data_IF_350926407918
#
_entry.id   IF_350926407918
#
_cell.length_a   1.000
_cell.length_b   1.000
_cell.length_c   1.000
_cell.angle_alpha   90.00
_cell.angle_beta   90.00
_cell.angle_gamma   90.00
#
_symmetry.space_group_name_H-M   'P 1'
#
loop_
_entity.id
_entity.type
_entity.pdbx_description
1 polymer ?
#
# COMPACT_ATOMS: atom_id res chain seq x y z
N UNK A 1 -21.23 13.90 -21.29
CA UNK A 1 -21.34 13.09 -20.61
C UNK A 1 -22.57 13.44 -19.49
N UNK A 2 -23.36 13.18 -19.06
CA UNK A 2 -25.06 13.49 -18.61
C UNK A 2 -24.60 13.59 -16.80
N UNK A 3 -24.58 14.20 -15.73
CA UNK A 3 -24.66 14.41 -14.28
C UNK A 3 -24.85 12.84 -13.77
N UNK A 4 -26.10 11.85 -14.35
CA UNK A 4 -26.19 10.92 -13.57
C UNK A 4 -25.27 9.82 -13.88
N UNK A 5 -24.36 10.13 -15.31
CA UNK A 5 -23.76 8.95 -15.68
C UNK A 5 -22.57 9.35 -15.05
N UNK A 6 -22.06 10.66 -14.86
CA UNK A 6 -20.83 10.79 -14.06
C UNK A 6 -20.98 10.84 -12.39
N UNK A 7 -21.83 10.95 -11.83
CA UNK A 7 -22.06 10.29 -10.58
C UNK A 7 -22.50 8.64 -10.26
N UNK A 8 -22.75 7.88 -11.41
CA UNK A 8 -22.05 6.39 -11.41
C UNK A 8 -21.23 6.26 -11.39
N UNK A 9 -20.25 7.05 -12.45
CA UNK A 9 -19.25 6.53 -12.55
C UNK A 9 -18.05 7.05 -11.32
N UNK A 10 -18.22 8.03 -10.96
CA UNK A 10 -17.84 8.03 -9.16
C UNK A 10 -18.04 7.06 -8.61
N UNK A 11 -19.05 6.81 -7.67
CA UNK A 11 -19.70 5.38 -6.90
C UNK A 11 -18.46 4.61 -7.75
N UNK A 12 -17.95 3.97 -8.80
CA UNK A 12 -17.79 2.91 -9.56
C UNK A 12 -16.21 2.94 -8.54
N UNK A 13 -15.59 4.54 -9.08
CA UNK A 13 -14.41 4.49 -8.50
C UNK A 13 -13.66 4.71 -7.21
N UNK A 14 -15.15 5.04 -6.45
CA UNK A 14 -14.67 4.81 -5.23
C UNK A 14 -15.13 3.66 -4.65
N UNK A 15 -15.37 2.97 -5.27
CA UNK A 15 -15.46 1.55 -4.61
C UNK A 15 -14.68 0.32 -4.77
N UNK A 16 -13.80 0.69 -6.36
CA UNK A 16 -12.14 0.52 -6.62
C UNK A 16 -11.23 0.75 -5.48
N UNK A 17 -11.42 2.34 -5.20
CA UNK A 17 -10.24 2.58 -4.75
C UNK A 17 -10.22 2.25 -3.38
N UNK A 18 -11.64 1.85 -2.51
CA UNK A 18 -11.69 1.46 -0.83
C UNK A 18 -11.60 -0.20 -1.08
N UNK A 19 -11.61 -0.76 -2.13
CA UNK A 19 -11.21 -2.57 -2.59
C UNK A 19 -9.71 -2.26 -2.40
N UNK A 20 -9.48 -1.22 -2.94
CA UNK A 20 -7.65 -1.54 -3.48
C UNK A 20 -6.89 -1.31 -2.37
N UNK A 21 -7.41 -0.06 -1.41
CA UNK A 21 -6.98 0.08 0.34
C UNK A 21 -7.13 -0.68 0.96
N UNK A 22 -8.51 -1.39 1.04
CA UNK A 22 -8.22 -2.80 1.75
C UNK A 22 -7.32 -4.21 1.56
N UNK A 23 -7.23 -3.85 0.13
CA UNK A 23 -5.35 -5.16 -0.19
C UNK A 23 -4.68 -4.90 0.44
N UNK A 24 -4.53 -3.58 0.18
CA UNK A 24 -2.95 -2.75 0.52
C UNK A 24 -2.86 -3.19 1.76
N UNK A 25 -3.96 -2.37 2.86
CA UNK A 25 -4.02 -3.07 4.15
C UNK A 25 -3.69 -4.33 4.49
N UNK A 26 -4.39 -4.87 4.23
CA UNK A 26 -4.33 -6.90 4.10
C UNK A 26 -2.90 -7.46 4.09
N UNK A 27 -2.43 -6.39 2.74
CA UNK A 27 -0.82 -7.32 2.67
C UNK A 27 0.10 -6.83 3.53
N UNK A 28 0.30 -5.15 4.13
CA UNK A 28 0.66 -4.87 4.61
C UNK A 28 0.73 -5.60 6.57
N UNK A 29 -0.79 -5.57 6.92
CA UNK A 29 -0.95 -6.25 7.74
C UNK A 29 0.22 -8.00 7.86
N UNK A 30 0.23 -8.69 7.03
CA UNK A 30 0.74 -9.63 6.60
C UNK A 30 2.03 -9.73 6.73
N UNK A 31 2.43 -8.87 5.99
CA UNK A 31 4.14 -8.49 5.71
C UNK A 31 4.70 -8.07 6.95
N UNK A 32 3.82 -7.70 8.22
CA UNK A 32 4.03 -6.91 9.56
C UNK A 32 4.30 -7.88 10.59
N UNK A 33 3.43 -9.32 10.09
CA UNK A 33 2.92 -10.58 11.09
C UNK A 33 4.55 -11.18 11.24
N UNK A 34 5.24 -11.11 10.21
CA UNK A 34 6.34 -12.07 10.38
C UNK A 34 7.74 -11.37 10.40
N UNK A 35 7.76 -9.81 10.21
CA UNK A 35 8.69 -8.64 10.64
C UNK A 35 8.72 -8.00 12.31
N UNK A 36 9.96 -8.13 12.43
CA UNK A 36 10.26 -7.10 13.68
C UNK A 36 10.44 -5.69 13.90
N UNK A 37 10.52 -4.95 12.58
CA UNK A 37 11.20 -3.58 12.42
C UNK A 37 10.71 -3.08 10.73
N UNK A 38 10.45 -2.19 10.74
CA UNK A 38 10.16 -1.53 9.08
C UNK A 38 10.64 -1.60 7.90
N UNK A 39 12.37 -1.62 8.37
CA UNK A 39 13.38 -2.60 7.41
C UNK A 39 12.88 -3.63 6.97
N UNK A 40 12.61 -4.47 7.58
CA UNK A 40 12.24 -5.95 7.30
C UNK A 40 10.98 -5.90 6.52
N UNK A 41 10.09 -5.37 6.99
CA UNK A 41 9.03 -4.91 5.99
C UNK A 41 9.51 -4.81 4.87
N UNK A 42 9.71 -3.72 4.57
CA UNK A 42 10.17 -3.49 3.11
C UNK A 42 10.83 -4.07 2.65
N UNK A 43 11.77 -4.76 3.01
CA UNK A 43 12.62 -5.73 2.14
C UNK A 43 12.00 -7.10 1.78
N UNK A 44 10.69 -7.65 2.65
CA UNK A 44 9.97 -8.47 2.05
C UNK A 44 8.97 -8.05 1.15
N UNK A 45 8.28 -6.92 1.32
CA UNK A 45 8.02 -5.87 0.17
C UNK A 45 8.66 -6.15 -1.13
N UNK A 46 9.99 -5.28 -0.94
CA UNK A 46 10.52 -5.73 -2.11
C UNK A 46 10.51 -6.90 -3.12
N UNK A 47 10.74 -8.12 -2.18
CA UNK A 47 10.98 -9.55 -2.35
C UNK A 47 9.35 -9.95 -2.89
N UNK A 48 8.54 -9.85 -2.61
CA UNK A 48 6.99 -10.10 -2.82
C UNK A 48 6.75 -9.43 -4.42
N UNK A 49 7.23 -8.01 -3.95
CA UNK A 49 7.35 -7.29 -5.59
C UNK A 49 7.87 -7.64 -6.62
N UNK A 50 9.45 -8.18 -6.58
CA UNK A 50 9.59 -8.53 -7.75
C UNK A 50 9.31 -10.20 -7.93
N UNK A 51 8.68 -11.02 -7.25
CA UNK A 51 8.75 -12.60 -7.40
C UNK A 51 6.58 -12.30 -7.99
N UNK A 52 6.04 -11.15 -7.82
CA UNK A 52 4.78 -10.95 -8.03
C UNK A 52 5.28 -10.54 -9.83
N UNK A 53 6.30 -9.69 -9.87
CA UNK A 53 6.42 -8.89 -11.26
C UNK A 53 6.93 -10.07 -12.16
N UNK A 54 8.03 -11.26 -11.51
CA UNK A 54 7.76 -12.02 -12.48
C UNK A 54 6.81 -12.93 -13.05
N UNK A 55 5.81 -13.52 -12.31
CA UNK A 55 4.96 -14.52 -12.23
C UNK A 55 3.76 -14.05 -13.03
N UNK A 56 3.43 -13.10 -12.84
CA UNK A 56 2.44 -12.48 -13.65
C UNK A 56 2.58 -11.28 -14.60
N UNK A 57 0.81 -11.60 -15.47
CA UNK A 57 1.32 -10.70 -16.75
C UNK A 57 0.83 -9.49 -17.09
N UNK A 58 0.28 -8.51 -15.48
CA UNK A 58 -0.28 -7.32 -15.39
C UNK A 58 0.49 -6.55 -14.55
N UNK A 59 1.80 -6.75 -14.64
CA UNK A 59 3.05 -5.79 -13.46
C UNK A 59 2.66 -4.34 -13.32
N UNK A 60 1.25 -4.04 -14.63
CA UNK A 60 1.41 -2.29 -14.06
C UNK A 60 0.30 -2.37 -12.60
N UNK A 61 -0.61 -3.82 -12.60
CA UNK A 61 -1.57 -3.39 -11.51
C UNK A 61 -0.54 -3.44 -10.30
N UNK A 62 0.27 -4.24 -10.09
CA UNK A 62 1.00 -4.80 -8.87
C UNK A 62 2.16 -3.14 -8.47
N UNK A 63 2.60 -2.74 -9.61
CA UNK A 63 3.17 -1.63 -9.43
C UNK A 63 2.72 -0.36 -8.52
N UNK A 64 1.21 -0.25 -8.98
CA UNK A 64 0.25 0.48 -8.90
C UNK A 64 0.28 0.36 -7.55
N UNK A 65 -0.40 -1.04 -6.76
CA UNK A 65 -0.75 -1.48 -5.40
C UNK A 65 0.82 -1.51 -4.90
N UNK A 66 1.65 -1.99 -4.80
CA UNK A 66 2.91 -1.79 -4.29
C UNK A 66 3.59 -0.54 -3.75
N UNK A 67 3.10 0.45 -4.80
CA UNK A 67 3.10 1.83 -4.43
C UNK A 67 2.66 2.56 -3.81
N UNK A 68 1.41 2.33 -3.64
CA UNK A 68 0.52 2.55 -2.28
C UNK A 68 0.44 1.99 -0.96
N UNK A 69 1.30 0.72 -1.07
CA UNK A 69 1.63 0.29 0.18
C UNK A 69 2.68 1.05 0.77
N UNK A 70 3.94 0.95 0.06
CA UNK A 70 5.19 2.16 0.23
C UNK A 70 4.72 3.45 0.88
N UNK A 71 3.41 3.96 0.33
CA UNK A 71 2.72 5.24 1.20
C UNK A 71 2.53 4.89 2.69
N UNK A 72 1.81 4.27 2.44
CA UNK A 72 1.13 3.66 3.74
C UNK A 72 2.15 3.20 4.89
N UNK A 73 2.83 2.49 4.58
CA UNK A 73 4.36 2.62 5.17
C UNK A 73 5.12 3.50 5.48
N UNK A 74 5.34 4.46 5.01
CA UNK A 74 5.63 6.04 5.31
C UNK A 74 4.99 6.76 5.88
N UNK A 75 3.75 6.67 5.64
CA UNK A 75 2.66 7.69 6.50
C UNK A 75 2.93 7.51 7.86
N UNK A 76 2.85 5.60 8.25
CA UNK A 76 3.10 4.92 9.80
C UNK A 76 4.16 5.34 10.26
N UNK A 77 5.62 5.39 9.80
CA UNK A 77 6.53 5.64 10.16
C UNK A 77 6.95 7.02 10.37
N UNK A 78 6.16 8.36 9.90
CA UNK A 78 6.02 9.51 10.02
C UNK A 78 4.61 9.85 11.19
N UNK A 79 4.02 9.25 11.60
CA UNK A 79 2.67 9.45 12.90
C UNK A 79 3.51 9.02 13.65
N UNK A 80 4.54 8.25 13.83
CA UNK A 80 5.31 7.72 14.81
C UNK A 80 6.21 9.22 15.45
N UNK A 81 5.74 9.86 16.69
CA UNK A 81 5.97 11.13 17.37
C UNK A 81 8.22 10.66 17.27
N UNK A 82 8.62 11.40 17.03
CA UNK A 82 9.67 12.12 17.63
C UNK A 82 10.27 12.18 18.81
N UNK A 83 9.92 11.22 19.69
CA UNK A 83 10.31 10.56 20.64
C UNK A 83 11.64 9.89 20.90
N UNK A 84 12.53 10.70 20.65
CA UNK A 84 13.91 10.46 21.49
C UNK A 84 14.74 11.10 20.27
N UNK A 85 14.50 12.67 20.72
CA UNK A 85 15.52 13.78 20.45
C UNK A 85 16.64 13.37 21.57
N UNK A 86 17.46 12.57 21.44
CA UNK A 86 18.57 12.51 22.46
C UNK A 86 18.38 14.12 23.58
N UNK A 87 17.89 13.75 25.25
CA UNK A 87 18.36 15.11 26.06
C UNK A 87 20.25 14.83 25.44
N UNK A 88 20.44 16.34 24.96
CA UNK A 88 21.95 16.82 25.05
C UNK A 88 22.05 18.38 26.01
#
# INVERSE_FOLDING_TARGET
MNEEKYKKMQCILESYNKATNKAVEEIIQELKSDCKTYKQVESEMNAFKKKAMYQYINQEKYEYLFSLARKVLEKEKNDLPITNRSES
#
